data_IF_642674299097
#
_entry.id   IF_642674299097
#
_cell.length_a   1.000
_cell.length_b   1.000
_cell.length_c   1.000
_cell.angle_alpha   90.00
_cell.angle_beta   90.00
_cell.angle_gamma   90.00
#
_symmetry.space_group_name_H-M   'P 1'
#
loop_
_entity.id
_entity.type
_entity.pdbx_description
1 polymer ?
#
# COMPACT_ATOMS: atom_id res chain seq x y z
N UNK A 1 -23.81 19.54 5.07
CA UNK A 1 -22.25 20.13 4.89
C UNK A 1 -21.74 19.13 5.48
N UNK A 2 -20.41 18.94 4.95
CA UNK A 2 -19.78 17.65 4.78
C UNK A 2 -18.66 17.94 6.11
N UNK A 3 -18.54 17.04 7.14
CA UNK A 3 -17.80 16.78 8.04
C UNK A 3 -16.29 16.89 7.80
N UNK A 4 -15.93 16.39 6.14
CA UNK A 4 -14.82 15.93 5.63
C UNK A 4 -13.91 17.54 5.36
N UNK A 5 -14.48 18.62 5.18
CA UNK A 5 -14.21 20.01 5.31
C UNK A 5 -13.40 20.60 6.51
N UNK A 6 -14.33 20.05 7.54
CA UNK A 6 -14.13 20.02 8.86
C UNK A 6 -12.30 19.18 9.28
N UNK A 7 -12.34 18.03 8.39
CA UNK A 7 -11.18 16.88 8.63
C UNK A 7 -10.23 17.20 7.89
N UNK A 8 -10.37 18.30 6.64
CA UNK A 8 -9.24 18.38 5.83
C UNK A 8 -8.73 20.00 6.36
N UNK A 9 -9.68 21.00 6.77
CA UNK A 9 -8.92 22.41 7.50
C UNK A 9 -8.34 22.27 8.69
N UNK A 10 -8.31 21.11 9.53
CA UNK A 10 -7.96 20.53 10.65
C UNK A 10 -6.57 20.39 10.49
N UNK A 11 -6.71 19.46 9.58
CA UNK A 11 -5.33 18.57 8.74
C UNK A 11 -4.55 19.86 8.07
N UNK A 12 -4.69 20.82 7.60
CA UNK A 12 -3.88 21.94 7.12
C UNK A 12 -3.39 22.81 8.11
N UNK A 13 -4.10 22.80 9.30
CA UNK A 13 -4.13 23.84 10.37
C UNK A 13 -2.53 22.77 11.30
N UNK A 14 -2.86 21.59 11.65
CA UNK A 14 -1.83 21.25 12.31
C UNK A 14 -0.96 20.39 11.81
N UNK A 15 -0.80 20.05 10.34
CA UNK A 15 0.42 19.85 9.45
C UNK A 15 0.99 20.92 9.47
N UNK A 16 0.39 22.58 9.50
CA UNK A 16 1.02 23.84 9.39
C UNK A 16 1.86 23.90 10.86
N UNK A 17 0.83 23.38 12.13
CA UNK A 17 1.86 23.73 13.40
C UNK A 17 2.28 22.94 13.77
N UNK A 18 2.20 21.40 13.23
CA UNK A 18 3.24 20.18 14.22
C UNK A 18 4.37 19.63 12.71
N UNK A 19 4.28 20.09 11.04
CA UNK A 19 5.25 19.36 10.40
C UNK A 19 5.88 20.44 9.70
N UNK A 20 5.07 21.69 9.17
CA UNK A 20 5.60 22.33 8.52
C UNK A 20 7.40 23.50 8.97
N UNK A 21 7.49 23.56 10.30
CA UNK A 21 8.60 24.34 10.23
C UNK A 21 10.00 23.75 9.98
N UNK A 22 10.01 22.17 10.29
CA UNK A 22 11.21 21.06 9.97
C UNK A 22 11.06 20.27 9.02
N UNK A 23 10.11 19.79 8.09
CA UNK A 23 10.10 18.96 7.36
C UNK A 23 10.60 19.09 6.05
N UNK A 24 11.17 18.29 5.26
CA UNK A 24 11.74 18.41 3.82
C UNK A 24 10.39 17.76 3.32
N UNK A 25 10.24 18.66 2.30
CA UNK A 25 9.26 18.44 1.22
C UNK A 25 8.78 17.32 0.77
N UNK A 26 9.81 16.82 0.23
CA UNK A 26 9.78 15.08 0.07
C UNK A 26 9.18 14.01 0.41
N UNK A 27 9.23 14.58 1.96
CA UNK A 27 8.36 13.56 3.24
C UNK A 27 7.37 14.38 3.26
N UNK A 28 7.00 15.63 3.18
CA UNK A 28 5.44 16.25 3.82
C UNK A 28 4.83 15.68 2.22
N UNK A 29 5.03 15.81 1.22
CA UNK A 29 4.25 15.06 -0.02
C UNK A 29 3.83 13.67 0.50
N UNK A 30 4.37 13.15 1.44
CA UNK A 30 4.46 11.20 2.09
C UNK A 30 2.93 11.62 2.97
N UNK A 31 2.78 12.44 3.90
CA UNK A 31 1.91 12.18 4.60
C UNK A 31 0.54 11.74 4.49
N UNK A 32 -0.20 12.66 3.16
CA UNK A 32 -2.10 12.04 2.78
C UNK A 32 -1.61 10.93 2.11
N UNK A 33 -1.00 10.23 1.57
CA UNK A 33 -0.42 8.69 0.61
C UNK A 33 -0.22 7.72 1.79
N UNK A 34 0.65 8.13 2.56
CA UNK A 34 1.44 7.09 4.20
C UNK A 34 0.32 7.11 4.88
N UNK A 35 -0.70 7.98 5.01
CA UNK A 35 -2.11 7.91 5.92
C UNK A 35 -2.98 7.12 5.74
N UNK A 36 -3.33 6.91 4.15
CA UNK A 36 -3.93 5.55 3.77
C UNK A 36 -3.17 4.58 3.46
N UNK A 37 -1.93 4.83 3.83
CA UNK A 37 -1.27 2.88 3.74
C UNK A 37 -1.77 2.59 4.89
N UNK A 38 -1.49 3.57 5.79
CA UNK A 38 -1.64 3.40 7.72
C UNK A 38 -2.59 2.45 7.89
N UNK A 39 -4.05 3.23 7.42
CA UNK A 39 -5.74 2.90 7.77
C UNK A 39 -5.64 1.42 6.98
N UNK A 40 -4.95 1.33 5.77
CA UNK A 40 -5.32 -0.68 4.95
C UNK A 40 -4.75 -1.29 6.03
N UNK A 41 -3.60 -1.16 6.59
CA UNK A 41 -2.72 -1.91 7.65
C UNK A 41 -3.16 -1.50 9.32
N UNK A 42 -3.87 -1.10 9.13
CA UNK A 42 -4.93 -1.24 10.64
C UNK A 42 -6.00 -2.08 10.33
N UNK A 43 -6.68 -1.69 9.26
CA UNK A 43 -7.49 -2.97 9.35
C UNK A 43 -7.39 -4.23 8.69
N UNK A 44 -5.90 -4.18 8.10
CA UNK A 44 -5.57 -6.24 8.31
C UNK A 44 -4.95 -6.40 9.59
N UNK A 45 -5.32 -5.52 11.10
CA UNK A 45 -5.11 -6.43 12.00
C UNK A 45 -3.79 -7.48 12.10
N UNK A 46 -2.78 -7.03 11.68
CA UNK A 46 -1.67 -7.78 10.96
C UNK A 46 -1.15 -8.69 12.87
N UNK A 47 -1.12 -9.32 13.03
CA UNK A 47 -0.15 -10.27 13.91
C UNK A 47 1.37 -10.89 13.63
N UNK A 48 2.02 -11.25 14.48
CA UNK A 48 3.45 -11.46 14.79
C UNK A 48 3.69 -12.88 14.03
N UNK A 49 2.68 -13.85 13.92
CA UNK A 49 2.91 -15.29 13.59
C UNK A 49 2.06 -15.21 11.70
N UNK A 50 1.61 -13.94 11.32
CA UNK A 50 1.10 -13.92 10.10
C UNK A 50 1.75 -13.94 8.83
N UNK A 51 1.43 -14.38 8.27
CA UNK A 51 2.07 -14.73 6.59
C UNK A 51 1.25 -13.36 5.88
N UNK A 52 1.59 -11.91 5.27
CA UNK A 52 0.67 -10.77 5.10
C UNK A 52 1.58 -10.98 3.51
N UNK A 53 0.47 -10.93 2.63
CA UNK A 53 0.92 -11.03 0.83
C UNK A 53 0.63 -9.27 1.05
N UNK A 54 1.24 -8.34 -0.14
CA UNK A 54 1.00 -7.10 -0.34
C UNK A 54 0.60 -7.36 -1.48
N UNK A 55 -0.05 -6.74 -1.94
CA UNK A 55 -0.28 -6.82 -3.71
C UNK A 55 -0.36 -5.61 -4.45
N UNK A 56 1.05 -4.88 -4.72
CA UNK A 56 1.17 -3.70 -5.09
C UNK A 56 2.22 -2.80 -4.54
N UNK A 57 3.30 -2.47 -5.46
CA UNK A 57 4.79 -1.87 -4.99
C UNK A 57 4.98 -0.82 -5.34
N UNK A 58 3.65 0.25 -5.59
CA UNK A 58 3.84 1.64 -5.69
C UNK A 58 3.80 2.53 -4.62
N UNK A 59 3.43 4.13 -4.67
CA UNK A 59 3.70 5.05 -3.56
C UNK A 59 3.17 4.11 -2.39
N UNK A 60 1.67 3.93 -2.44
CA UNK A 60 0.94 3.50 -1.65
C UNK A 60 1.40 1.93 -0.70
N UNK A 61 1.63 0.83 -1.88
CA UNK A 61 2.09 -0.35 -1.27
C UNK A 61 3.62 -0.33 -0.59
N UNK A 62 4.33 0.77 -0.51
CA UNK A 62 5.45 1.17 -0.47
C UNK A 62 5.04 1.67 1.37
N UNK A 63 4.39 2.07 1.19
CA UNK A 63 3.77 2.83 2.74
C UNK A 63 3.06 1.69 3.56
N UNK A 64 2.25 1.03 2.65
CA UNK A 64 1.85 -0.18 3.55
C UNK A 64 3.35 -0.87 3.99
N UNK A 65 4.50 -1.58 3.22
CA UNK A 65 5.07 -2.21 3.45
C UNK A 65 5.62 -1.91 4.75
N UNK A 66 5.94 -0.44 4.71
CA UNK A 66 6.88 -0.11 5.80
C UNK A 66 6.41 -0.12 7.39
N UNK A 67 4.80 -0.04 7.17
CA UNK A 67 3.64 0.14 8.37
C UNK A 67 3.72 -2.00 8.86
N UNK A 68 3.13 -2.29 7.67
CA UNK A 68 3.77 -4.05 7.85
C UNK A 68 4.53 -4.40 8.89
N UNK A 69 5.48 -3.73 8.22
CA UNK A 69 7.00 -4.54 9.00
C UNK A 69 7.40 -4.25 10.27
N UNK A 70 6.71 -2.94 10.74
CA UNK A 70 6.47 -2.76 12.12
C UNK A 70 5.78 -3.37 12.79
N UNK A 71 4.58 -4.53 12.22
CA UNK A 71 3.71 -5.07 13.17
C UNK A 71 4.69 -6.38 12.86
N UNK A 72 5.72 -6.57 12.26
CA UNK A 72 6.38 -7.83 12.65
C UNK A 72 5.86 -8.99 12.42
N UNK A 73 5.12 -9.40 11.07
CA UNK A 73 4.81 -10.52 11.07
C UNK A 73 5.93 -11.87 10.59
N UNK A 74 5.26 -13.10 10.19
CA UNK A 74 6.07 -14.47 10.13
C UNK A 74 6.61 -13.99 8.62
N UNK A 75 6.32 -13.68 7.79
CA UNK A 75 6.60 -12.92 6.02
C UNK A 75 5.30 -12.02 5.47
N UNK A 76 6.52 -11.28 5.50
CA UNK A 76 6.04 -10.11 4.30
C UNK A 76 6.57 -10.32 3.13
N UNK A 77 6.06 -10.80 2.08
CA UNK A 77 5.60 -11.10 0.92
C UNK A 77 4.97 -9.93 0.04
N UNK A 78 6.00 -9.53 -1.29
CA UNK A 78 5.00 -8.24 -1.79
C UNK A 78 5.27 -9.03 -3.45
N UNK A 79 3.92 -8.83 -3.79
CA UNK A 79 3.96 -8.52 -5.76
C UNK A 79 3.77 -7.49 -5.90
N UNK A 80 4.53 -7.28 -7.58
CA UNK A 80 4.19 -5.90 -8.17
C UNK A 80 5.14 -7.07 -10.04
N UNK A 81 4.50 -6.72 -11.03
CA UNK A 81 4.97 -7.03 -11.99
C UNK A 81 5.99 -6.25 -12.15
N UNK A 82 6.69 -5.39 -11.42
CA UNK A 82 7.94 -4.29 -12.37
C UNK A 82 9.02 -4.39 -11.20
N UNK A 83 9.83 -5.42 -11.77
CA UNK A 83 11.65 -5.26 -10.80
C UNK A 83 12.19 -4.83 -10.42
N UNK A 84 11.88 -3.43 -10.64
CA UNK A 84 12.28 -1.80 -9.97
C UNK A 84 11.48 -1.58 -8.90
N UNK A 85 10.08 -1.88 -9.08
CA UNK A 85 9.40 -1.46 -7.73
C UNK A 85 9.82 -2.78 -6.53
N UNK A 86 9.94 -3.79 -7.19
CA UNK A 86 10.10 -5.31 -6.43
C UNK A 86 11.12 -4.97 -5.44
N UNK A 87 12.35 -4.27 -6.33
CA UNK A 87 13.95 -4.22 -5.17
C UNK A 87 13.42 -2.71 -4.41
N UNK A 88 12.24 -2.27 -4.75
CA UNK A 88 12.45 -1.26 -3.94
C UNK A 88 11.63 -1.42 -2.64
N UNK A 89 10.28 -2.72 -3.03
CA UNK A 89 9.79 -3.20 -1.73
C UNK A 89 10.98 -3.72 -0.99
N UNK A 90 11.55 -4.62 -1.34
CA UNK A 90 12.75 -4.99 -0.26
C UNK A 90 13.66 -4.36 0.51
N UNK A 91 14.18 -2.74 -0.30
CA UNK A 91 14.91 -1.94 0.79
C UNK A 91 13.68 -1.84 1.70
N UNK A 92 12.30 -0.86 1.37
CA UNK A 92 11.17 -0.88 2.27
C UNK A 92 11.12 -1.98 3.25
N UNK A 93 11.29 -3.39 3.35
CA UNK A 93 11.55 -4.12 4.11
C UNK A 93 10.92 -5.57 3.50
N UNK A 94 10.18 -5.67 2.74
CA UNK A 94 10.07 -6.76 2.25
C UNK A 94 10.58 -8.07 2.52
N UNK A 95 10.33 -9.26 2.84
CA UNK A 95 10.92 -10.28 2.99
C UNK A 95 11.51 -11.43 2.02
N UNK A 96 10.21 -11.34 1.15
CA UNK A 96 10.46 -12.10 -0.09
C UNK A 96 9.49 -10.91 -0.97
N UNK A 97 9.75 -10.72 -2.19
CA UNK A 97 9.16 -10.43 -3.30
C UNK A 97 8.83 -11.32 -5.02
N UNK A 98 7.94 -11.39 -4.98
CA UNK A 98 7.93 -12.16 -6.57
C UNK A 98 7.00 -11.36 -7.64
N UNK A 99 7.44 -11.69 -8.37
CA UNK A 99 6.92 -10.95 -10.04
C UNK A 99 5.68 -12.09 -10.09
N UNK A 100 4.25 -11.55 -10.55
CA UNK A 100 3.56 -12.40 -10.97
C UNK A 100 3.47 -12.65 -12.09
N UNK A 101 3.98 -11.88 -13.08
CA UNK A 101 4.45 -12.11 -14.63
C UNK A 101 5.94 -13.30 -15.07
N UNK A 102 6.38 -13.45 -14.05
CA UNK A 102 7.99 -14.18 -14.07
C UNK A 102 6.99 -15.96 -13.80
N UNK A 103 6.52 -15.95 -12.60
CA UNK A 103 6.09 -17.11 -11.92
C UNK A 103 4.89 -16.88 -11.82
N UNK A 104 4.37 -18.48 -11.15
CA UNK A 104 3.31 -18.27 -10.34
C UNK A 104 3.27 -18.77 -9.27
N UNK A 105 2.26 -16.83 -8.70
CA UNK A 105 2.46 -16.74 -7.21
C UNK A 105 1.71 -17.04 -6.39
N UNK A 106 0.28 -17.78 -7.22
CA UNK A 106 -0.24 -18.73 -6.46
C UNK A 106 0.64 -19.79 -5.69
N UNK A 107 1.14 -20.87 -6.55
CA UNK A 107 1.97 -21.70 -6.56
C UNK A 107 2.87 -21.62 -5.51
N UNK A 108 3.38 -20.46 -5.80
CA UNK A 108 4.70 -20.16 -5.14
C UNK A 108 4.30 -19.73 -3.77
N UNK A 109 2.64 -18.73 -3.60
CA UNK A 109 2.36 -18.28 -2.18
C UNK A 109 2.42 -20.02 -1.19
N UNK A 110 1.56 -20.84 -2.09
CA UNK A 110 0.91 -22.10 -1.46
C UNK A 110 2.32 -23.41 -0.91
N UNK A 111 3.58 -22.51 -1.64
CA UNK A 111 5.05 -23.81 -1.37
C UNK A 111 5.57 -23.06 0.15
N UNK A 112 5.47 -21.70 -0.14
CA UNK A 112 5.96 -20.87 1.12
C UNK A 112 5.05 -21.09 2.72
N UNK A 113 3.72 -21.57 2.45
CA UNK A 113 2.93 -21.75 3.64
C UNK A 113 2.75 -23.31 3.88
N UNK A 114 2.95 -24.35 3.44
CA UNK A 114 2.87 -25.34 3.38
C UNK A 114 1.51 -25.79 2.64
N UNK A 115 1.23 -24.89 2.14
CA UNK A 115 -0.47 -25.60 1.58
C UNK A 115 -1.55 -24.09 1.62
N UNK A 116 -0.97 -24.19 2.42
CA UNK A 116 -2.18 -23.24 3.73
C UNK A 116 -2.97 -21.54 3.01
N UNK A 117 -2.04 -21.29 2.03
CA UNK A 117 -2.19 -19.96 1.87
C UNK A 117 -1.80 -18.75 3.20
N UNK A 118 -1.37 -17.38 2.53
CA UNK A 118 -1.30 -16.37 3.59
C UNK A 118 -2.47 -16.01 4.67
N UNK A 119 -2.06 -15.56 5.81
CA UNK A 119 -2.84 -15.08 6.77
C UNK A 119 -4.10 -14.04 6.12
N UNK A 120 -3.10 -12.76 5.44
CA UNK A 120 -3.78 -11.58 4.73
C UNK A 120 -3.15 -11.30 3.89
N UNK A 121 -3.88 -11.03 3.00
CA UNK A 121 -3.42 -10.27 1.50
C UNK A 121 -4.71 -8.84 1.09
N UNK A 122 -3.47 -8.17 1.30
CA UNK A 122 -3.27 -6.39 0.64
C UNK A 122 -3.82 -6.51 -0.61
N UNK A 123 -4.63 -5.84 -0.94
CA UNK A 123 -4.93 -5.51 -2.44
C UNK A 123 -4.72 -4.23 -2.42
N UNK A 124 -3.72 -3.69 -3.72
CA UNK A 124 -3.42 -2.01 -3.66
C UNK A 124 -2.66 -2.07 -5.13
N UNK A 125 -3.05 -2.73 -5.56
CA UNK A 125 -3.22 -2.52 -7.24
C UNK A 125 -4.09 -1.73 -7.93
N UNK A 126 -5.40 -2.00 -7.41
CA UNK A 126 -6.88 -1.86 -8.27
C UNK A 126 -6.68 -2.98 -9.72
N UNK A 127 -6.42 -3.93 -9.97
CA UNK A 127 -6.41 -4.42 -10.89
C UNK A 127 -7.45 -6.19 -10.57
N UNK A 128 -8.40 -6.16 -11.55
CA UNK A 128 -9.46 -7.27 -11.40
C UNK A 128 -8.24 -8.84 -10.83
N UNK A 129 -7.41 -8.82 -11.86
CA UNK A 129 -6.97 -10.31 -11.67
C UNK A 129 -6.31 -10.61 -10.09
N UNK A 130 -5.70 -9.54 -9.63
CA UNK A 130 -4.92 -9.70 -8.09
C UNK A 130 -6.48 -9.64 -7.26
N UNK A 131 -7.45 -9.24 -7.31
CA UNK A 131 -8.51 -9.61 -6.40
C UNK A 131 -8.87 -10.94 -6.60
N UNK A 132 -8.77 -12.09 -7.79
CA UNK A 132 -9.14 -13.12 -8.12
C UNK A 132 -8.41 -13.63 -7.43
N UNK A 133 -6.94 -13.74 -7.74
CA UNK A 133 -5.33 -14.46 -7.28
C UNK A 133 -5.42 -13.89 -5.75
N UNK A 134 -5.81 -12.99 -5.04
CA UNK A 134 -5.93 -12.79 -3.76
C UNK A 134 -6.69 -13.50 -2.77
N UNK A 135 -7.82 -13.29 -3.48
CA UNK A 135 -9.25 -14.64 -3.14
C UNK A 135 -8.84 -15.79 -2.94
N UNK A 136 -7.87 -16.08 -3.95
CA UNK A 136 -7.41 -17.81 -4.12
C UNK A 136 -6.35 -17.88 -3.10
N UNK A 137 -5.27 -17.03 -2.78
CA UNK A 137 -4.02 -17.18 -1.85
C UNK A 137 -4.26 -17.52 -0.42
N UNK A 138 -5.22 -16.49 0.04
CA UNK A 138 -5.76 -16.06 1.46
C UNK A 138 -6.09 -17.65 1.89
N UNK A 139 -5.53 -18.42 3.16
CA UNK A 139 -6.20 -19.62 3.46
C UNK A 139 -7.78 -19.70 4.09
N UNK A 140 -8.37 -20.42 4.65
CA UNK A 140 -9.17 -20.52 5.16
C UNK A 140 -9.31 -19.68 6.53
N UNK A 141 -10.59 -18.82 7.13
CA UNK A 141 -10.48 -17.80 8.26
C UNK A 141 -9.30 -16.94 8.14
N UNK A 142 -8.89 -16.25 6.71
CA UNK A 142 -8.13 -15.53 7.02
C UNK A 142 -8.88 -14.08 6.19
N UNK A 143 -7.86 -12.87 5.93
CA UNK A 143 -8.30 -11.68 6.17
C UNK A 143 -8.09 -11.02 4.52
N UNK A 144 -8.84 -10.81 3.48
CA UNK A 144 -8.51 -10.24 2.70
C UNK A 144 -9.06 -8.53 2.98
N UNK A 145 -7.94 -7.76 2.72
CA UNK A 145 -8.38 -5.94 2.32
C UNK A 145 -8.03 -5.85 1.12
N UNK A 146 -8.92 -5.20 0.25
CA UNK A 146 -9.86 -4.20 -0.32
C UNK A 146 -9.03 -3.22 -0.12
N UNK A 147 -8.27 -2.30 -1.11
CA UNK A 147 -7.68 -0.98 -0.92
C UNK A 147 -7.68 -0.09 -2.63
N UNK A 148 -7.64 -1.18 -3.55
CA UNK A 148 -7.36 -0.78 -4.55
C UNK A 148 -8.11 0.34 -5.25
N UNK A 149 -8.68 1.06 -6.48
CA UNK A 149 -9.34 1.94 -6.92
C UNK A 149 -9.55 1.46 -8.58
N UNK A 150 -10.76 0.31 -8.41
CA UNK A 150 -10.40 -0.45 -9.91
C UNK A 150 -11.36 0.75 -11.04
N UNK A 151 -10.65 0.56 -12.31
CA UNK A 151 -11.42 0.96 -13.06
C UNK A 151 -12.06 -0.23 -14.36
N UNK A 152 -12.37 -0.90 -13.47
CA UNK A 152 -13.41 -2.36 -14.03
C UNK A 152 -14.33 -2.97 -12.92
N UNK A 153 -15.47 -3.73 -13.49
CA UNK A 153 -16.34 -4.70 -12.25
C UNK A 153 -15.65 -5.70 -12.38
N UNK A 154 -15.32 -6.45 -11.20
CA UNK A 154 -14.47 -7.43 -11.34
C UNK A 154 -15.41 -9.04 -10.67
N UNK A 155 -15.54 -9.92 -11.59
CA UNK A 155 -16.33 -11.35 -11.36
C UNK A 155 -15.46 -11.96 -10.19
N UNK A 156 -16.16 -12.56 -9.40
CA UNK A 156 -15.62 -13.13 -8.12
C UNK A 156 -15.96 -14.61 -7.73
N UNK A 157 -15.88 -15.51 -7.91
CA UNK A 157 -16.51 -16.69 -7.16
C UNK A 157 -17.25 -16.13 -5.20
N UNK A 158 -18.07 -16.18 -5.12
CA UNK A 158 -18.59 -15.40 -3.60
C UNK A 158 -18.60 -17.02 -2.88
N UNK A 159 -18.84 -17.92 -3.52
CA UNK A 159 -18.64 -19.16 -2.70
C UNK A 159 -17.01 -19.60 -1.93
N UNK A 160 -16.22 -19.19 -2.50
CA UNK A 160 -14.54 -18.84 -2.20
C UNK A 160 -14.79 -18.18 -0.93
N UNK A 161 -15.28 -17.22 -0.97
CA UNK A 161 -15.70 -15.73 0.21
C UNK A 161 -16.05 -16.99 1.47
N UNK A 162 -17.58 -17.07 0.89
CA UNK A 162 -18.59 -18.38 2.34
C UNK A 162 -17.79 -18.88 2.94
N UNK A 163 -18.80 -20.28 1.49
CA UNK A 163 -18.70 -21.79 2.45
C UNK A 163 -17.50 -22.43 2.03
N UNK A 164 -16.26 -21.93 1.41
CA UNK A 164 -14.92 -22.65 1.31
C UNK A 164 -13.91 -22.02 2.21
N UNK A 165 -14.02 -20.68 2.74
CA UNK A 165 -13.12 -20.48 2.94
C UNK A 165 -13.14 -19.34 4.46
N UNK A 166 -14.63 -19.03 4.60
CA UNK A 166 -15.11 -17.80 5.51
C UNK A 166 -14.08 -16.94 6.09
N UNK A 167 -14.14 -16.22 4.57
CA UNK A 167 -12.76 -14.94 4.39
C UNK A 167 -13.52 -13.91 5.62
N UNK A 168 -12.39 -12.90 5.94
CA UNK A 168 -13.13 -11.56 6.21
C UNK A 168 -12.26 -10.72 5.34
N UNK A 169 -13.57 -9.89 4.59
CA UNK A 169 -13.33 -8.65 3.09
C UNK A 169 -13.43 -7.46 3.90
N UNK A 170 -12.86 -6.86 3.55
CA UNK A 170 -12.33 -5.38 4.43
C UNK A 170 -12.42 -4.25 3.43
N UNK A 171 -13.39 -3.65 3.60
CA UNK A 171 -12.84 -2.63 2.28
C UNK A 171 -11.46 -1.41 2.96
N UNK A 172 -10.82 -0.58 2.82
CA UNK A 172 -9.77 0.45 3.46
C UNK A 172 -10.32 1.79 2.34
N UNK A 173 -10.97 2.70 2.91
CA UNK A 173 -10.76 3.81 2.24
C UNK A 173 -10.15 5.13 2.97
N UNK A 174 -9.45 6.46 2.48
CA UNK A 174 -8.56 7.28 2.78
C UNK A 174 -7.86 7.29 4.61
N UNK A 175 -7.78 7.73 5.25
CA UNK A 175 -6.99 7.92 6.31
C UNK A 175 -7.78 8.31 7.92
N UNK A 176 -8.54 8.04 7.88
CA UNK A 176 -8.94 8.11 9.15
C UNK A 176 -8.39 8.52 10.08
N UNK A 177 -8.16 9.65 11.19
CA UNK A 177 -7.22 9.55 12.29
C UNK A 177 -5.89 9.44 12.30
N UNK A 178 -5.24 8.78 11.06
CA UNK A 178 -3.76 8.80 11.15
C UNK A 178 -2.35 9.62 10.85
N UNK A 179 -3.39 10.97 10.48
CA UNK A 179 -1.91 12.08 9.91
C UNK A 179 -1.66 12.50 11.06
N UNK A 180 -1.76 12.38 12.90
CA UNK A 180 -0.98 12.75 13.33
C UNK A 180 -0.10 11.74 13.83
N UNK A 181 0.08 10.68 13.58
CA UNK A 181 0.84 9.57 13.53
C UNK A 181 1.72 9.26 12.44
N UNK A 182 1.27 10.01 11.35
CA UNK A 182 2.44 9.59 10.54
C UNK A 182 3.40 10.29 10.41
N UNK A 183 3.06 12.00 10.70
CA UNK A 183 3.73 13.31 11.02
C UNK A 183 5.19 12.91 11.88
N UNK A 184 4.17 12.40 12.95
CA UNK A 184 5.39 11.52 14.27
C UNK A 184 6.29 10.55 13.24
N UNK A 185 5.76 9.77 13.13
CA UNK A 185 7.12 9.06 12.67
C UNK A 185 7.42 8.79 11.10
N UNK A 186 7.07 9.86 10.61
CA UNK A 186 8.30 10.77 9.36
C UNK A 186 9.29 10.97 10.03
N UNK A 187 8.63 11.94 11.07
CA UNK A 187 10.22 13.07 11.97
C UNK A 187 10.73 12.55 12.06
N UNK A 188 10.65 10.84 13.27
CA UNK A 188 11.55 10.29 13.75
C UNK A 188 11.97 9.08 12.99
N UNK A 189 12.32 9.34 11.50
CA UNK A 189 12.83 8.01 10.77
C UNK A 189 12.22 6.97 10.84
N UNK A 190 10.92 6.59 11.77
CA UNK A 190 10.65 4.98 11.72
C UNK A 190 9.86 5.03 10.27
N UNK A 191 9.62 5.41 9.75
CA UNK A 191 8.69 5.63 8.07
C UNK A 191 9.80 5.61 6.90
N UNK A 192 10.22 4.26 6.11
CA UNK A 192 10.70 4.81 4.90
C UNK A 192 10.29 5.59 4.26
N UNK A 193 11.01 7.11 3.73
CA UNK A 193 10.27 7.69 2.58
C UNK A 193 11.21 7.93 1.25
N UNK A 194 12.30 7.94 1.70
CA UNK A 194 13.79 8.00 0.53
C UNK A 194 13.30 7.19 -0.87
N UNK A 195 13.71 8.21 -1.91
CA UNK A 195 13.45 7.87 -3.22
C UNK A 195 12.29 7.27 -4.01
N UNK A 196 11.02 8.10 -2.92
CA UNK A 196 9.45 8.06 -4.16
C UNK A 196 9.17 8.55 -4.17
N UNK A 197 9.47 10.19 -3.66
CA UNK A 197 9.60 11.40 -4.62
C UNK A 197 10.52 11.36 -5.27
N UNK A 198 10.57 10.80 -6.94
CA UNK A 198 11.31 10.37 -8.22
C UNK A 198 11.94 12.30 -9.15
N UNK A 199 11.34 12.86 -9.06
CA UNK A 199 10.99 13.94 -10.20
C UNK A 199 10.57 15.11 -9.33
N UNK A 200 10.50 16.25 -9.62
CA UNK A 200 9.91 17.29 -9.40
C UNK A 200 10.13 18.42 -10.94
N UNK A 201 9.16 19.36 -10.85
CA UNK A 201 8.75 19.59 -12.54
C UNK A 201 8.35 21.23 -11.95
N UNK A 202 8.36 21.94 -12.57
CA UNK A 202 7.82 23.67 -12.77
C UNK A 202 6.57 23.06 -13.54
N UNK A 203 5.69 23.75 -12.91
CA UNK A 203 3.98 23.77 -13.11
C UNK A 203 4.20 24.20 -14.95
N UNK A 204 4.93 24.81 -15.70
CA UNK A 204 5.28 24.76 -16.68
C UNK A 204 4.82 23.83 -17.50
N UNK A 205 5.48 22.67 -16.91
CA UNK A 205 5.89 21.35 -17.42
C UNK A 205 4.86 20.24 -17.09
N UNK A 206 3.63 20.53 -16.77
CA UNK A 206 2.52 19.73 -16.28
C UNK A 206 2.32 18.40 -17.28
N UNK A 207 2.46 18.86 -18.36
CA UNK A 207 2.53 17.49 -19.48
C UNK A 207 3.26 16.47 -19.41
N UNK A 208 4.36 17.21 -19.01
CA UNK A 208 5.63 16.05 -18.67
C UNK A 208 5.82 15.31 -17.50
N UNK A 209 5.00 16.05 -16.45
CA UNK A 209 4.93 15.60 -15.23
C UNK A 209 3.87 14.32 -15.05
N UNK A 210 2.49 14.48 -15.97
CA UNK A 210 1.67 13.54 -16.40
C UNK A 210 2.27 12.50 -16.59
N UNK A 211 2.82 12.78 -17.81
CA UNK A 211 3.54 11.25 -18.19
C UNK A 211 4.46 10.74 -17.76
N UNK A 212 5.15 11.27 -16.97
CA UNK A 212 5.95 10.79 -15.90
C UNK A 212 5.00 9.82 -14.51
N UNK A 213 3.99 10.92 -13.89
CA UNK A 213 2.99 10.37 -13.26
C UNK A 213 2.60 8.64 -13.67
N UNK A 214 2.22 8.32 -14.32
CA UNK A 214 1.80 6.96 -15.75
C UNK A 214 2.87 6.07 -15.52
N UNK A 215 3.56 6.05 -14.41
CA UNK A 215 5.01 5.07 -13.43
C UNK A 215 5.39 4.36 -15.24
N UNK A 216 5.66 4.83 -16.71
CA UNK A 216 6.26 4.28 -17.43
C UNK A 216 7.47 4.42 -17.40
N UNK A 217 7.90 5.71 -16.60
CA UNK A 217 9.35 5.53 -16.25
C UNK A 217 9.98 4.69 -15.03
N UNK A 218 8.82 4.22 -14.20
CA UNK A 218 9.54 3.31 -13.07
C UNK A 218 9.59 4.57 -11.89
N UNK A 219 9.12 6.11 -12.06
CA UNK A 219 8.25 6.47 -11.07
C UNK A 219 7.14 5.64 -10.21
N UNK A 220 7.49 6.63 -9.04
CA UNK A 220 6.71 6.27 -7.83
C UNK A 220 5.68 7.71 -7.51
N UNK A 221 6.37 8.62 -7.69
CA UNK A 221 5.58 9.91 -7.21
C UNK A 221 6.32 11.27 -7.87
N UNK A 222 5.56 11.56 -8.92
CA UNK A 222 6.07 12.76 -9.21
C UNK A 222 5.73 14.19 -8.36
N UNK A 223 6.43 15.56 -8.11
CA UNK A 223 5.68 16.66 -7.99
C UNK A 223 5.88 18.38 -8.50
N UNK A 224 5.15 18.84 -8.39
CA UNK A 224 5.60 20.40 -8.58
C UNK A 224 5.89 21.26 -7.77
N UNK A 225 6.90 21.81 -7.77
CA UNK A 225 7.85 22.86 -7.26
C UNK A 225 7.06 24.36 -7.69
N UNK A 226 7.10 25.42 -6.51
CA UNK A 226 6.74 26.38 -6.64
C UNK A 226 7.69 27.12 -6.61
#
# INVERSE_FOLDING_TARGET
>A
MWKMSYGMTGIVTDIKSLALKEMPLEKALLIEPYSCSKHAVDRADIKIEDVVVISGAGTLGLGMITYAKQMNPSKLIVLDMKNERLAKAKEFGADIVINPSEIDALKEIQNLTEGYGCDIYIEATGHPSSVVQGLQMVRKLGTFVEFGVFASVTAVDWTLIGDNKELNVLGSHLSPYCYPYVIENINNGKLKTDGIVSHYFELENWKEAFEYATGKHGDFKVAFKF
#
